data_IF_691423518292
#
_entry.id   IF_691423518292
#
_cell.length_a   1.000
_cell.length_b   1.000
_cell.length_c   1.000
_cell.angle_alpha   90.00
_cell.angle_beta   90.00
_cell.angle_gamma   90.00
#
_symmetry.space_group_name_H-M   'P 1'
#
loop_
_entity.id
_entity.type
_entity.pdbx_description
1 polymer ?
#
# COMPACT_ATOMS: atom_id res chain seq x y z
N UNK A 1 19.14 -8.69 -0.09
CA UNK A 1 18.38 -7.62 0.13
C UNK A 1 16.71 -7.46 0.31
N UNK A 2 16.18 -7.21 1.09
CA UNK A 2 14.90 -7.11 0.95
C UNK A 2 14.45 -5.64 0.55
N UNK A 3 13.51 -5.89 -0.24
CA UNK A 3 13.17 -4.90 -0.99
C UNK A 3 11.28 -4.72 -0.26
N UNK A 4 11.27 -3.28 0.08
CA UNK A 4 9.76 -3.23 0.30
C UNK A 4 9.39 -2.32 0.01
N UNK A 5 7.58 -2.35 -0.31
CA UNK A 5 7.22 -1.06 -0.61
C UNK A 5 6.02 -1.24 0.49
N UNK A 6 5.30 -0.10 0.48
CA UNK A 6 4.32 0.76 1.29
C UNK A 6 2.68 0.96 0.74
N UNK A 7 1.59 0.00 0.86
CA UNK A 7 0.95 -0.10 0.02
C UNK A 7 -0.45 0.94 1.01
N UNK A 8 -0.73 1.79 0.53
CA UNK A 8 -1.82 2.40 0.84
C UNK A 8 -2.90 2.48 0.25
N UNK A 9 -4.01 2.26 0.93
CA UNK A 9 -5.10 1.78 0.20
C UNK A 9 -6.27 2.84 1.10
N UNK A 10 -7.38 3.15 0.17
CA UNK A 10 -8.22 3.74 0.62
C UNK A 10 -9.93 4.07 -0.03
N UNK A 11 -10.49 4.58 0.00
CA UNK A 11 -11.87 4.33 -0.75
C UNK A 11 -12.49 5.71 -0.88
N UNK A 12 -12.78 5.95 -2.08
CA UNK A 12 -13.41 7.65 -2.00
C UNK A 12 -14.96 7.15 -2.20
N UNK A 13 -15.37 8.15 -1.83
CA UNK A 13 -16.91 8.04 -1.77
C UNK A 13 -17.75 7.93 -2.77
N UNK A 14 -18.72 7.28 -2.98
CA UNK A 14 -19.36 6.71 -3.96
C UNK A 14 -19.10 5.06 -4.77
N UNK A 15 -17.90 4.87 -4.24
CA UNK A 15 -17.24 3.35 -4.95
C UNK A 15 -16.94 2.49 -4.48
N UNK A 16 -16.96 1.11 -4.93
CA UNK A 16 -16.92 0.08 -4.55
C UNK A 16 -15.83 -0.80 -4.57
N UNK A 17 -14.77 -0.02 -4.89
CA UNK A 17 -13.24 -0.22 -5.46
C UNK A 17 -12.19 0.17 -4.63
N UNK A 18 -11.52 -0.37 -4.02
CA UNK A 18 -10.53 0.67 -3.58
C UNK A 18 -9.31 0.86 -4.51
N UNK A 19 -8.53 2.00 -4.04
CA UNK A 19 -7.43 2.92 -4.51
C UNK A 19 -6.25 2.44 -4.26
N UNK A 20 -5.26 2.15 -4.79
CA UNK A 20 -4.22 1.59 -4.05
C UNK A 20 -2.73 2.14 -4.72
N UNK A 21 -2.18 2.94 -3.66
CA UNK A 21 -1.22 3.44 -4.06
C UNK A 21 0.20 2.79 -3.54
N UNK A 22 1.39 2.70 -4.22
CA UNK A 22 2.69 1.84 -3.50
C UNK A 22 3.58 3.03 -3.35
N UNK A 23 4.30 3.20 -2.41
CA UNK A 23 5.54 3.64 -2.44
C UNK A 23 6.86 2.63 -1.76
N UNK A 24 7.82 3.23 -2.56
CA UNK A 24 9.22 2.11 -2.12
C UNK A 24 10.01 3.01 -0.94
N UNK A 25 9.19 4.29 -0.28
CA UNK A 25 9.65 5.01 0.93
C UNK A 25 8.80 5.03 1.92
N UNK A 26 8.90 4.42 2.94
CA UNK A 26 8.37 4.44 4.03
C UNK A 26 7.87 5.63 4.68
N UNK A 27 8.34 7.11 4.45
CA UNK A 27 8.71 8.87 5.03
C UNK A 27 7.56 8.90 3.99
N UNK A 28 7.77 8.56 2.40
CA UNK A 28 6.68 9.18 1.59
C UNK A 28 5.17 8.59 1.90
N UNK A 29 4.90 7.16 2.12
CA UNK A 29 4.25 6.59 2.16
C UNK A 29 3.12 7.13 3.31
N UNK A 30 3.94 7.41 4.11
CA UNK A 30 3.20 8.17 5.90
C UNK A 30 2.52 9.26 5.29
N UNK A 31 3.22 10.43 4.71
CA UNK A 31 2.55 11.58 4.05
C UNK A 31 1.71 11.46 3.51
N UNK A 32 1.60 10.29 2.61
CA UNK A 32 0.54 9.99 1.70
C UNK A 32 -0.59 10.07 2.29
N UNK A 33 -0.45 8.55 3.48
CA UNK A 33 -1.49 8.28 4.37
C UNK A 33 -1.92 9.64 5.26
N UNK A 34 -1.14 9.94 5.63
CA UNK A 34 -1.78 11.40 6.48
C UNK A 34 -2.63 12.44 5.05
N UNK A 35 -2.13 12.51 4.17
CA UNK A 35 -2.75 13.27 3.54
C UNK A 35 -4.39 12.58 3.23
N UNK A 36 -4.39 11.59 3.22
CA UNK A 36 -5.67 10.83 2.41
C UNK A 36 -6.43 10.84 3.43
N UNK A 37 -5.36 10.11 4.92
CA UNK A 37 -6.54 10.07 6.15
C UNK A 37 -7.59 11.43 6.69
N UNK A 38 -7.28 12.18 5.99
CA UNK A 38 -7.74 13.97 6.31
C UNK A 38 -8.92 14.13 5.79
N UNK A 39 -8.97 13.35 4.26
CA UNK A 39 -10.31 13.68 3.52
C UNK A 39 -11.38 11.89 2.94
N UNK A 40 -10.40 10.80 3.85
CA UNK A 40 -11.22 9.58 3.53
C UNK A 40 -11.64 9.19 4.88
N UNK A 41 -12.19 8.50 4.58
CA UNK A 41 -13.20 7.29 6.16
C UNK A 41 -12.92 6.11 6.49
N UNK A 42 -12.23 5.56 5.10
CA UNK A 42 -11.25 4.17 5.25
C UNK A 42 -10.04 3.94 4.04
N UNK A 43 -8.99 4.07 4.98
CA UNK A 43 -7.56 4.30 4.54
C UNK A 43 -6.69 3.33 5.45
N UNK A 44 -5.59 2.66 4.98
CA UNK A 44 -5.19 1.69 5.23
C UNK A 44 -3.63 1.97 4.86
N UNK A 45 -2.45 1.57 5.46
CA UNK A 45 -1.24 1.27 5.33
C UNK A 45 -1.09 -0.22 5.87
N UNK A 46 -0.13 -0.23 4.62
CA UNK A 46 0.66 -1.96 4.89
C UNK A 46 1.87 -1.92 4.02
N UNK A 47 2.64 -2.83 5.10
CA UNK A 47 3.88 -3.04 4.46
C UNK A 47 4.52 -4.54 3.70
N UNK A 48 4.66 -4.40 2.83
CA UNK A 48 4.78 -5.49 1.64
C UNK A 48 6.28 -5.76 1.21
N UNK A 49 6.65 -7.12 1.35
CA UNK A 49 7.97 -7.66 0.60
C UNK A 49 7.80 -7.36 -0.75
N UNK A 50 8.62 -7.05 -1.52
CA UNK A 50 8.82 -7.44 -2.99
C UNK A 50 9.98 -8.66 -3.44
N UNK A 51 9.16 -9.26 -4.45
CA UNK A 51 9.99 -10.44 -4.60
C UNK A 51 10.21 -10.45 -5.84
N UNK A 52 11.51 -10.53 -6.52
CA UNK A 52 11.90 -10.44 -7.56
C UNK A 52 12.16 -11.83 -8.71
N UNK A 53 11.80 -12.85 -7.61
CA UNK A 53 11.99 -14.24 -8.20
C UNK A 53 10.38 -15.05 -8.15
N UNK A 54 9.79 -15.59 -8.51
CA UNK A 54 8.79 -16.74 -8.57
C UNK A 54 9.76 -17.85 -8.72
N UNK A 55 9.44 -18.59 -7.23
CA UNK A 55 9.65 -19.65 -7.12
C UNK A 55 8.43 -20.68 -6.75
N UNK A 56 8.47 -21.82 -7.65
CA UNK A 56 7.47 -23.04 -7.09
C UNK A 56 8.01 -23.84 -6.21
N UNK A 57 6.81 -24.13 -4.73
CA UNK A 57 7.23 -24.89 -4.04
C UNK A 57 6.95 -26.17 -4.45
N UNK A 58 8.14 -26.97 -4.22
CA UNK A 58 7.19 -28.64 -4.40
C UNK A 58 7.07 -29.26 -2.88
N UNK A 59 6.08 -29.65 -2.73
CA UNK A 59 5.41 -30.25 -1.12
C UNK A 59 5.13 -31.52 -1.34
#
# INVERSE_FOLDING_TARGET
MNNKIWVVTYYNIGETEPTVTCFNNKENAMKYYEYILGGHDVVSIDECEVYTEFKVWDV
#
